data_IF_473754693789
#
_entry.id   IF_473754693789
#
_cell.length_a   1.000
_cell.length_b   1.000
_cell.length_c   1.000
_cell.angle_alpha   90.00
_cell.angle_beta   90.00
_cell.angle_gamma   90.00
#
_symmetry.space_group_name_H-M   'P 1'
#
loop_
_entity.id
_entity.type
_entity.pdbx_description
1 polymer ?
#
# COMPACT_ATOMS: atom_id res chain seq x y z
N UNK A 1 -28.46 -9.05 25.02
CA UNK A 1 -27.86 -9.28 23.42
C UNK A 1 -26.80 -10.26 23.87
N UNK A 2 -27.29 -11.00 22.38
CA UNK A 2 -26.77 -12.06 22.42
C UNK A 2 -24.89 -12.74 21.66
N UNK A 3 -24.21 -13.38 22.47
CA UNK A 3 -23.03 -13.29 21.95
C UNK A 3 -22.54 -13.84 20.79
N UNK A 4 -21.43 -13.40 20.05
CA UNK A 4 -20.57 -13.73 19.39
C UNK A 4 -19.42 -14.43 19.53
N UNK A 5 -18.85 -15.32 18.89
CA UNK A 5 -17.98 -15.97 19.22
C UNK A 5 -16.56 -15.78 18.49
N UNK A 6 -15.76 -15.08 19.29
CA UNK A 6 -14.28 -15.08 18.61
C UNK A 6 -13.75 -16.53 18.65
N UNK A 7 -12.90 -17.13 17.73
CA UNK A 7 -12.58 -18.26 17.83
C UNK A 7 -11.13 -18.26 18.35
N UNK A 8 -10.95 -19.08 19.23
CA UNK A 8 -9.85 -19.33 20.26
C UNK A 8 -8.90 -20.30 19.27
N UNK A 9 -7.56 -20.32 19.16
CA UNK A 9 -6.21 -20.86 17.93
C UNK A 9 -5.67 -21.13 19.37
N UNK A 10 -5.69 -22.53 19.70
CA UNK A 10 -5.13 -23.31 20.69
C UNK A 10 -3.64 -24.01 20.40
N UNK A 11 -2.68 -22.97 19.89
CA UNK A 11 -1.81 -23.39 19.93
C UNK A 11 -0.57 -22.14 19.95
N UNK A 12 -0.76 -21.13 21.05
CA UNK A 12 0.58 -20.43 21.28
C UNK A 12 0.03 -19.94 22.52
N UNK A 13 0.36 -20.88 23.72
CA UNK A 13 0.86 -20.58 25.20
C UNK A 13 2.23 -19.97 25.11
N UNK A 14 2.81 -18.77 25.60
CA UNK A 14 4.03 -18.39 25.57
C UNK A 14 4.65 -18.68 27.19
N UNK A 15 3.83 -19.79 28.11
CA UNK A 15 4.63 -19.94 29.20
C UNK A 15 4.69 -21.25 29.37
N UNK A 16 5.17 -21.99 28.43
CA UNK A 16 5.00 -23.71 28.90
C UNK A 16 6.15 -24.58 28.24
N UNK A 17 7.44 -23.87 28.37
CA UNK A 17 8.41 -24.80 27.31
C UNK A 17 9.46 -24.60 28.37
N UNK A 18 10.07 -25.65 29.06
CA UNK A 18 10.87 -25.71 30.35
C UNK A 18 12.72 -25.51 29.14
N UNK A 19 13.40 -25.65 29.52
CA UNK A 19 15.15 -26.03 29.18
C UNK A 19 15.65 -26.80 28.14
N UNK A 20 14.91 -26.63 26.74
CA UNK A 20 15.84 -27.85 25.61
C UNK A 20 17.14 -26.91 25.29
N UNK A 21 17.87 -28.31 25.45
CA UNK A 21 19.40 -28.32 24.82
C UNK A 21 19.61 -28.08 24.11
N UNK A 22 20.75 -27.17 23.84
CA UNK A 22 21.09 -26.82 22.39
C UNK A 22 21.62 -27.84 21.35
N UNK A 23 21.54 -27.94 20.18
CA UNK A 23 21.98 -28.63 19.32
C UNK A 23 22.56 -27.82 18.84
N UNK A 24 23.42 -28.57 17.88
CA UNK A 24 25.16 -27.93 17.04
C UNK A 24 24.81 -27.86 15.71
N UNK A 25 25.13 -26.05 15.15
CA UNK A 25 24.64 -26.06 13.99
C UNK A 25 25.78 -27.12 13.01
N UNK A 26 25.50 -27.60 11.61
CA UNK A 26 26.35 -28.32 11.13
C UNK A 26 26.69 -27.20 10.01
N UNK A 27 28.31 -27.45 10.22
CA UNK A 27 29.10 -26.50 8.55
C UNK A 27 28.65 -26.52 7.27
N UNK A 28 29.25 -25.57 6.44
CA UNK A 28 28.13 -25.77 4.55
C UNK A 28 29.53 -26.52 3.87
N UNK A 29 29.08 -27.61 2.84
CA UNK A 29 29.97 -27.92 2.64
C UNK A 29 30.65 -27.42 1.24
N UNK A 30 32.03 -27.50 1.00
CA UNK A 30 32.60 -26.90 -0.11
C UNK A 30 32.43 -27.67 -1.88
N UNK A 31 32.36 -26.48 -2.59
CA UNK A 31 33.19 -27.56 -3.75
C UNK A 31 32.86 -28.54 -4.70
N UNK A 32 32.14 -28.66 -5.72
CA UNK A 32 31.99 -29.72 -7.00
C UNK A 32 32.58 -31.14 -6.60
N UNK A 33 31.98 -31.80 -7.81
CA UNK A 33 32.75 -33.18 -8.70
C UNK A 33 31.70 -33.63 -9.45
N UNK A 34 31.80 -32.82 -10.72
CA UNK A 34 31.28 -33.41 -11.97
C UNK A 34 31.10 -34.74 -11.84
N UNK A 35 29.56 -34.93 -12.18
CA UNK A 35 28.96 -36.18 -12.46
C UNK A 35 27.16 -36.25 -12.45
N UNK A 36 26.90 -36.56 -13.81
CA UNK A 36 25.86 -36.56 -14.36
C UNK A 36 24.61 -37.15 -13.65
N UNK A 37 23.35 -36.78 -12.94
CA UNK A 37 22.23 -37.51 -12.18
C UNK A 37 21.61 -38.84 -13.30
N UNK A 38 21.90 -39.81 -13.35
CA UNK A 38 20.86 -41.10 -13.92
C UNK A 38 19.27 -40.65 -13.42
N UNK A 39 18.48 -40.54 -14.76
CA UNK A 39 17.35 -40.74 -15.03
C UNK A 39 16.26 -42.14 -14.69
N UNK A 40 15.91 -41.99 -13.44
CA UNK A 40 14.68 -43.64 -13.63
C UNK A 40 14.06 -43.58 -14.80
N UNK A 41 14.12 -44.93 -15.77
CA UNK A 41 13.10 -45.07 -16.92
C UNK A 41 11.83 -45.62 -16.02
N UNK A 42 10.58 -45.08 -16.86
CA UNK A 42 9.30 -45.62 -17.05
C UNK A 42 9.21 -46.93 -17.89
N UNK A 43 8.81 -47.51 -17.92
CA UNK A 43 8.81 -48.85 -18.85
C UNK A 43 7.46 -48.61 -20.16
N UNK A 44 8.26 -49.09 -21.28
CA UNK A 44 7.91 -49.09 -22.52
C UNK A 44 5.63 -49.38 -22.74
N UNK A 45 5.34 -48.27 -23.54
CA UNK A 45 4.12 -48.64 -23.92
C UNK A 45 3.80 -49.96 -24.82
N UNK A 46 3.49 -50.86 -24.56
CA UNK A 46 3.04 -51.85 -26.19
C UNK A 46 1.77 -51.62 -26.32
N UNK A 47 1.95 -51.89 -27.35
CA UNK A 47 0.77 -51.81 -28.70
C UNK A 47 -0.60 -52.75 -27.71
N UNK A 48 -1.63 -51.88 -28.77
CA UNK A 48 -2.90 -52.98 -29.41
C UNK A 48 -3.59 -53.69 -28.15
N UNK A 49 -4.81 -54.01 -27.89
CA UNK A 49 -6.17 -54.58 -27.83
C UNK A 49 -7.04 -53.95 -27.74
N UNK A 50 -7.65 -53.86 -28.68
CA UNK A 50 -9.54 -53.83 -29.24
C UNK A 50 -10.17 -54.27 -27.64
N UNK A 51 -11.19 -53.72 -26.89
CA UNK A 51 -12.35 -53.78 -26.53
C UNK A 51 -13.24 -53.13 -25.53
N UNK A 52 -13.88 -51.95 -26.66
CA UNK A 52 -14.45 -51.40 -25.78
C UNK A 52 -15.94 -52.19 -25.75
N UNK A 53 -16.37 -52.71 -24.44
CA UNK A 53 -17.75 -53.00 -23.66
C UNK A 53 -18.59 -51.68 -23.53
N UNK A 54 -19.44 -50.93 -23.72
CA UNK A 54 -20.42 -50.30 -23.27
C UNK A 54 -21.21 -50.73 -22.27
N UNK A 55 -21.45 -50.77 -21.17
CA UNK A 55 -22.33 -51.21 -19.68
C UNK A 55 -23.40 -50.29 -20.03
N UNK A 56 -24.60 -50.54 -20.11
CA UNK A 56 -25.95 -50.00 -19.51
C UNK A 56 -26.68 -50.91 -19.91
N UNK A 57 -27.67 -51.45 -18.52
CA UNK A 57 -29.16 -51.81 -18.33
C UNK A 57 -30.24 -51.35 -17.93
N UNK A 58 -31.46 -51.70 -18.07
CA UNK A 58 -32.01 -52.20 -18.45
C UNK A 58 -33.70 -51.55 -18.21
N UNK A 59 -34.33 -51.60 -18.96
CA UNK A 59 -36.01 -51.39 -18.63
C UNK A 59 -37.34 -52.23 -19.87
N UNK A 60 -37.75 -53.65 -18.89
CA UNK A 60 -38.43 -54.27 -19.47
C UNK A 60 -39.20 -54.93 -20.95
N UNK A 61 -38.85 -56.05 -20.86
CA UNK A 61 -40.13 -56.73 -21.38
C UNK A 61 -40.72 -57.23 -20.67
N UNK A 62 -42.36 -57.88 -21.46
CA UNK A 62 -42.93 -59.07 -20.96
C UNK A 62 -42.86 -60.41 -21.76
N UNK A 63 -41.85 -61.85 -21.40
CA UNK A 63 -41.78 -62.80 -20.67
C UNK A 63 -43.01 -63.28 -21.92
N UNK A 64 -43.19 -64.03 -22.90
CA UNK A 64 -43.30 -65.59 -22.77
C UNK A 64 -41.93 -66.55 -22.94
N UNK A 65 -41.82 -67.41 -22.18
CA UNK A 65 -40.60 -68.59 -22.42
C UNK A 65 -41.97 -69.88 -22.84
N UNK A 66 -41.01 -70.32 -23.78
CA UNK A 66 -41.72 -72.53 -22.99
C UNK A 66 -41.20 -73.30 -24.57
N UNK A 67 -40.17 -73.85 -24.57
CA UNK A 67 -40.36 -75.58 -24.70
C UNK A 67 -40.60 -76.19 -26.24
N UNK A 68 -39.02 -76.56 -26.84
CA UNK A 68 -39.23 -77.46 -27.61
C UNK A 68 -40.21 -78.55 -27.18
N UNK A 69 -40.68 -79.22 -27.98
CA UNK A 69 -41.92 -80.44 -27.16
C UNK A 69 -41.83 -81.35 -28.19
N UNK A 70 -41.20 -82.31 -28.64
CA UNK A 70 -41.11 -83.43 -29.77
C UNK A 70 -42.42 -83.54 -29.34
N UNK A 71 -43.85 -83.68 -30.10
CA UNK A 71 -44.96 -84.78 -30.31
C UNK A 71 -45.30 -85.18 -31.46
N UNK A 72 -45.65 -86.09 -32.31
CA UNK A 72 -46.26 -86.51 -33.26
C UNK A 72 -47.93 -86.54 -32.72
N UNK A 73 -48.59 -86.16 -33.54
CA UNK A 73 -50.16 -86.34 -33.59
C UNK A 73 -50.43 -85.40 -35.00
N UNK A 74 -51.22 -86.34 -35.82
CA UNK A 74 -52.17 -85.82 -37.11
C UNK A 74 -52.84 -85.06 -36.09
N UNK A 75 -53.75 -83.66 -37.00
CA UNK A 75 -54.75 -83.25 -37.74
C UNK A 75 -55.19 -82.08 -38.51
N UNK A 76 -55.75 -82.45 -39.38
CA UNK A 76 -55.80 -81.60 -40.43
C UNK A 76 -56.02 -80.29 -40.36
N UNK A 77 -54.86 -79.19 -41.21
CA UNK A 77 -55.31 -77.64 -40.91
C UNK A 77 -55.84 -77.22 -42.69
N UNK A 78 -56.63 -76.57 -42.17
CA UNK A 78 -57.66 -75.99 -43.87
C UNK A 78 -56.19 -75.40 -44.86
N UNK A 79 -56.07 -76.23 -46.00
CA UNK A 79 -55.42 -75.81 -47.02
C UNK A 79 -56.17 -74.52 -47.59
N UNK A 80 -55.45 -73.58 -48.17
CA UNK A 80 -55.87 -72.02 -48.15
C UNK A 80 -55.95 -72.20 -50.26
N UNK A 81 -56.56 -72.38 -51.00
CA UNK A 81 -56.61 -72.87 -51.81
C UNK A 81 -56.98 -71.25 -53.04
N UNK A 82 -55.89 -70.84 -53.89
CA UNK A 82 -55.77 -69.41 -54.29
C UNK A 82 -56.07 -70.02 -55.64
N UNK A 83 -57.63 -69.25 -56.29
CA UNK A 83 -57.11 -69.29 -57.96
C UNK A 83 -56.73 -68.71 -58.41
N UNK A 84 -55.65 -68.54 -59.19
CA UNK A 84 -54.46 -67.91 -59.66
C UNK A 84 -55.39 -67.07 -60.97
N UNK A 85 -55.70 -68.19 -61.46
CA UNK A 85 -55.76 -68.08 -63.17
C UNK A 85 -56.54 -69.48 -63.45
N UNK A 86 -57.21 -69.23 -64.61
CA UNK A 86 -58.20 -70.90 -64.95
C UNK A 86 -57.36 -71.64 -65.38
N UNK A 87 -57.90 -73.16 -64.59
CA UNK A 87 -57.17 -74.04 -64.82
C UNK A 87 -55.26 -74.09 -63.59
N UNK A 88 -55.28 -72.97 -62.80
CA UNK A 88 -53.98 -73.40 -62.14
C UNK A 88 -54.68 -72.70 -60.45
N UNK A 89 -54.41 -73.88 -59.93
CA UNK A 89 -54.50 -74.02 -58.57
C UNK A 89 -53.29 -74.00 -57.17
N UNK A 90 -53.03 -72.32 -56.50
CA UNK A 90 -51.66 -72.21 -55.67
C UNK A 90 -52.32 -72.42 -54.18
N UNK A 91 -51.95 -73.80 -53.75
CA UNK A 91 -52.24 -73.95 -52.89
C UNK A 91 -51.12 -73.82 -51.68
N UNK A 92 -51.23 -72.81 -50.73
CA UNK A 92 -50.36 -72.15 -49.88
C UNK A 92 -50.37 -72.74 -48.42
N UNK A 93 -48.94 -73.19 -48.16
CA UNK A 93 -49.27 -73.05 -46.55
C UNK A 93 -47.92 -72.14 -45.76
N UNK A 94 -47.53 -72.25 -44.80
CA UNK A 94 -46.88 -71.39 -43.67
C UNK A 94 -44.78 -71.52 -44.59
N UNK A 95 -44.59 -72.85 -44.95
CA UNK A 95 -43.78 -73.57 -45.33
C UNK A 95 -43.57 -73.92 -46.76
N UNK A 96 -44.49 -73.82 -47.07
CA UNK A 96 -44.13 -74.01 -48.93
C UNK A 96 -45.25 -73.80 -49.98
N UNK A 97 -45.09 -73.75 -51.01
CA UNK A 97 -45.84 -73.07 -52.43
C UNK A 97 -45.72 -74.34 -52.74
N UNK A 98 -47.48 -75.08 -53.30
CA UNK A 98 -47.48 -75.53 -54.33
C UNK A 98 -48.70 -74.92 -55.94
N UNK A 99 -48.07 -74.70 -56.72
CA UNK A 99 -49.10 -74.52 -58.14
C UNK A 99 -49.11 -76.21 -58.55
N UNK A 100 -50.29 -76.33 -58.73
CA UNK A 100 -50.97 -77.77 -59.22
C UNK A 100 -52.03 -76.75 -60.21
N UNK A 101 -51.43 -77.72 -61.23
CA UNK A 101 -52.38 -77.70 -62.61
C UNK A 101 -53.79 -78.35 -62.38
N UNK A 102 -54.43 -77.54 -62.58
CA UNK A 102 -56.35 -78.33 -62.50
C UNK A 102 -56.48 -79.12 -63.52
N UNK A 103 -57.05 -80.12 -63.09
CA UNK A 103 -57.74 -81.54 -63.62
C UNK A 103 -58.14 -80.89 -65.16
N UNK A 104 -59.03 -79.93 -65.37
CA UNK A 104 -60.01 -79.23 -65.92
C UNK A 104 -59.10 -79.00 -67.50
N UNK A 105 -57.49 -79.05 -67.30
CA UNK A 105 -57.06 -78.80 -68.62
C UNK A 105 -56.68 -80.27 -69.49
N UNK A 106 -56.80 -81.30 -68.81
CA UNK A 106 -56.84 -82.96 -69.20
C UNK A 106 -58.47 -83.55 -69.97
N UNK A 107 -59.46 -82.78 -69.43
CA UNK A 107 -60.45 -83.16 -69.89
C UNK A 107 -60.40 -82.88 -71.12
N UNK A 108 -60.22 -84.11 -72.09
CA UNK A 108 -60.60 -84.74 -73.56
C UNK A 108 -62.15 -84.65 -73.50
N UNK A 109 -62.66 -83.45 -73.45
CA UNK A 109 -64.26 -83.84 -74.67
C UNK A 109 -63.69 -84.49 -75.75
N UNK A 110 -64.25 -85.80 -75.95
CA UNK A 110 -64.00 -86.18 -77.17
C UNK A 110 -65.48 -85.64 -77.90
N UNK A 111 -64.77 -84.62 -78.83
CA UNK A 111 -65.73 -84.37 -80.10
C UNK A 111 -65.90 -85.35 -80.93
N UNK A 112 -67.10 -85.74 -80.81
CA UNK A 112 -67.51 -86.38 -82.43
C UNK A 112 -67.81 -85.11 -83.13
N UNK A 113 -66.24 -85.66 -84.30
CA UNK A 113 -66.50 -85.26 -85.64
C UNK A 113 -67.81 -85.75 -86.23
N UNK A 114 -68.57 -84.67 -86.45
CA UNK A 114 -69.71 -84.77 -87.71
C UNK A 114 -70.59 -83.28 -88.08
N UNK A 115 -70.01 -83.49 -89.08
CA UNK A 115 -71.11 -81.81 -90.00
C UNK A 115 -70.43 -80.53 -90.21
N UNK A 116 -69.57 -80.06 -90.37
CA UNK A 116 -69.73 -78.82 -91.74
C UNK A 116 -68.68 -78.90 -92.39
N UNK A 117 -69.05 -79.71 -93.40
CA UNK A 117 -68.36 -79.61 -94.82
C UNK A 117 -68.74 -78.84 -95.42
N UNK A 118 -67.90 -77.54 -95.72
CA UNK A 118 -66.88 -77.27 -96.94
C UNK A 118 -68.00 -77.17 -98.57
N UNK A 119 -68.45 -76.01 -98.96
CA UNK A 119 -68.48 -75.78 -100.31
C UNK A 119 -67.94 -74.32 -100.75
N UNK A 120 -66.42 -74.52 -100.26
CA UNK A 120 -65.36 -74.04 -101.30
C UNK A 120 -63.82 -74.82 -101.20
N UNK A 121 -63.70 -74.55 -102.35
CA UNK A 121 -62.53 -75.29 -102.66
C UNK A 121 -61.39 -74.88 -102.83
N UNK A 122 -60.82 -74.61 -101.55
CA UNK A 122 -59.75 -74.24 -101.14
C UNK A 122 -58.37 -75.31 -101.43
N UNK A 123 -57.41 -75.02 -101.73
CA UNK A 123 -56.31 -76.22 -102.19
C UNK A 123 -55.66 -76.60 -100.54
N UNK A 124 -55.49 -77.54 -100.65
CA UNK A 124 -54.65 -78.14 -99.56
C UNK A 124 -53.49 -77.04 -99.48
N UNK A 125 -52.44 -76.75 -100.32
CA UNK A 125 -51.50 -76.26 -100.42
C UNK A 125 -51.85 -74.46 -99.80
N UNK A 126 -52.93 -74.14 -99.82
CA UNK A 126 -53.16 -72.54 -99.42
C UNK A 126 -53.53 -72.82 -97.57
N UNK A 127 -53.97 -73.77 -97.10
CA UNK A 127 -53.64 -73.51 -96.17
C UNK A 127 -52.44 -73.94 -95.46
N UNK A 128 -51.85 -74.65 -95.82
CA UNK A 128 -50.55 -74.84 -95.57
C UNK A 128 -49.36 -73.53 -95.41
N UNK A 129 -50.03 -72.75 -96.42
CA UNK A 129 -48.62 -71.49 -96.62
C UNK A 129 -49.43 -70.25 -95.50
N UNK A 130 -50.82 -70.60 -95.35
CA UNK A 130 -51.43 -69.43 -94.19
C UNK A 130 -50.95 -70.13 -93.13
N UNK A 131 -50.50 -71.58 -92.81
CA UNK A 131 -50.16 -71.72 -91.34
C UNK A 131 -48.38 -71.55 -91.24
N UNK A 132 -47.36 -71.62 -92.20
CA UNK A 132 -46.45 -71.23 -92.38
C UNK A 132 -46.21 -69.58 -92.59
N UNK A 133 -46.90 -69.02 -93.11
CA UNK A 133 -47.09 -67.28 -92.53
C UNK A 133 -47.53 -67.00 -90.84
N UNK A 134 -48.13 -67.47 -90.71
CA UNK A 134 -48.87 -67.45 -89.43
C UNK A 134 -47.30 -67.84 -88.47
N UNK A 135 -46.48 -69.14 -88.56
CA UNK A 135 -45.22 -69.70 -87.80
C UNK A 135 -44.17 -68.87 -88.08
N UNK A 136 -44.11 -67.78 -89.44
CA UNK A 136 -43.41 -66.64 -89.63
C UNK A 136 -43.93 -65.26 -88.97
N UNK A 137 -44.84 -65.19 -89.08
CA UNK A 137 -45.50 -63.47 -87.77
C UNK A 137 -45.00 -64.08 -86.69
N UNK A 138 -45.40 -65.56 -86.04
CA UNK A 138 -45.83 -65.51 -84.57
C UNK A 138 -44.05 -65.54 -84.22
N UNK A 139 -43.25 -66.13 -84.99
CA UNK A 139 -41.43 -65.79 -84.71
C UNK A 139 -41.06 -64.81 -84.56
N UNK A 140 -41.73 -64.08 -85.62
CA UNK A 140 -41.11 -62.51 -85.42
C UNK A 140 -41.33 -61.71 -84.31
N UNK A 141 -43.02 -61.95 -83.85
CA UNK A 141 -43.39 -61.47 -82.42
C UNK A 141 -42.45 -61.96 -81.52
N UNK A 142 -42.09 -63.32 -81.60
CA UNK A 142 -41.30 -63.64 -80.68
C UNK A 142 -40.35 -63.55 -80.18
N UNK A 143 -39.15 -63.29 -81.12
CA UNK A 143 -38.13 -62.17 -81.58
C UNK A 143 -38.35 -61.11 -81.51
N UNK A 144 -39.37 -60.73 -81.72
CA UNK A 144 -39.20 -59.16 -80.86
C UNK A 144 -40.06 -59.05 -79.03
N UNK A 145 -40.63 -59.98 -79.05
CA UNK A 145 -40.73 -59.83 -77.66
C UNK A 145 -39.63 -60.62 -76.78
N UNK A 146 -38.69 -61.12 -76.88
CA UNK A 146 -37.33 -61.15 -76.62
C UNK A 146 -36.07 -60.13 -76.51
N UNK A 147 -36.37 -59.53 -77.69
CA UNK A 147 -35.60 -58.06 -78.21
C UNK A 147 -35.63 -56.84 -76.86
N UNK A 148 -37.33 -57.20 -77.09
CA UNK A 148 -37.52 -55.80 -75.86
C UNK A 148 -37.67 -56.57 -74.70
N UNK A 149 -37.77 -57.44 -74.00
CA UNK A 149 -37.45 -58.28 -72.95
C UNK A 149 -36.24 -58.02 -72.23
N UNK A 150 -34.75 -58.09 -73.36
CA UNK A 150 -33.58 -57.98 -73.13
C UNK A 150 -33.89 -56.48 -72.86
N UNK A 151 -33.86 -55.45 -73.78
CA UNK A 151 -33.54 -54.35 -73.51
C UNK A 151 -34.41 -53.70 -72.22
N UNK A 152 -35.78 -53.83 -71.81
CA UNK A 152 -36.19 -54.06 -70.66
C UNK A 152 -35.44 -54.25 -69.63
N UNK A 153 -35.08 -55.44 -69.44
CA UNK A 153 -34.08 -56.24 -68.46
C UNK A 153 -32.15 -54.85 -68.26
N UNK A 154 -31.92 -55.22 -69.65
CA UNK A 154 -30.81 -53.92 -69.60
C UNK A 154 -31.18 -52.50 -68.81
N UNK A 155 -32.08 -52.00 -69.58
CA UNK A 155 -32.43 -50.54 -68.58
C UNK A 155 -32.93 -50.89 -66.97
N UNK A 156 -33.58 -51.50 -66.88
CA UNK A 156 -33.52 -51.56 -65.29
C UNK A 156 -32.49 -51.74 -64.79
N UNK A 157 -31.68 -53.01 -65.03
CA UNK A 157 -30.25 -53.12 -64.62
C UNK A 157 -29.57 -51.95 -64.21
N UNK A 158 -29.31 -50.93 -65.42
CA UNK A 158 -28.98 -49.81 -65.32
C UNK A 158 -29.19 -48.90 -64.47
N UNK A 159 -30.38 -48.64 -64.76
CA UNK A 159 -31.35 -47.82 -63.47
C UNK A 159 -31.10 -48.09 -62.15
N UNK A 160 -31.25 -49.75 -61.39
CA UNK A 160 -30.33 -49.87 -60.44
C UNK A 160 -29.27 -49.42 -59.99
N UNK A 161 -28.45 -49.62 -61.17
CA UNK A 161 -27.04 -49.74 -60.75
C UNK A 161 -26.58 -47.72 -60.71
N UNK A 162 -27.51 -47.04 -61.25
CA UNK A 162 -27.43 -45.52 -60.89
C UNK A 162 -28.16 -45.42 -59.53
N UNK A 163 -29.06 -46.11 -59.30
CA UNK A 163 -29.58 -45.78 -57.96
C UNK A 163 -28.65 -45.87 -56.91
N UNK A 164 -28.10 -47.59 -57.08
CA UNK A 164 -26.74 -47.58 -56.02
C UNK A 164 -25.85 -46.96 -56.01
N UNK A 165 -25.42 -45.85 -57.18
CA UNK A 165 -24.19 -45.57 -57.18
C UNK A 165 -24.61 -43.74 -56.80
N UNK A 166 -25.64 -43.95 -57.04
CA UNK A 166 -26.20 -41.91 -56.40
C UNK A 166 -26.26 -42.35 -54.61
N UNK A 167 -26.80 -43.42 -54.60
CA UNK A 167 -27.16 -44.10 -52.58
C UNK A 167 -25.92 -43.70 -52.20
N UNK A 168 -24.66 -44.50 -53.14
CA UNK A 168 -23.73 -44.76 -51.74
C UNK A 168 -23.03 -43.52 -52.04
N UNK A 169 -22.97 -42.45 -53.32
CA UNK A 169 -21.90 -41.04 -53.17
C UNK A 169 -23.03 -40.15 -52.23
N UNK A 170 -24.25 -40.58 -51.74
CA UNK A 170 -24.86 -39.58 -50.83
C UNK A 170 -24.75 -39.60 -49.25
N UNK A 171 -24.04 -41.36 -48.96
CA UNK A 171 -24.04 -41.90 -47.60
C UNK A 171 -22.61 -41.24 -47.48
N UNK A 172 -21.75 -41.02 -48.80
CA UNK A 172 -20.28 -40.87 -48.56
C UNK A 172 -20.17 -39.18 -48.61
N UNK A 173 -20.97 -38.49 -49.47
CA UNK A 173 -21.13 -36.76 -48.64
C UNK A 173 -21.73 -36.85 -47.36
N UNK A 174 -22.70 -37.65 -46.63
CA UNK A 174 -23.14 -36.89 -45.64
C UNK A 174 -22.34 -37.83 -44.33
N UNK A 175 -21.31 -38.73 -44.86
CA UNK A 175 -20.32 -39.27 -43.82
C UNK A 175 -18.69 -38.19 -43.64
N UNK A 176 -18.71 -37.55 -45.01
CA UNK A 176 -17.94 -36.39 -45.03
C UNK A 176 -18.20 -35.02 -44.16
N UNK A 177 -19.47 -34.43 -44.53
CA UNK A 177 -20.16 -33.44 -44.05
C UNK A 177 -19.95 -33.26 -42.16
N UNK A 178 -20.35 -34.62 -42.36
CA UNK A 178 -20.92 -35.52 -40.05
C UNK A 178 -19.09 -35.12 -39.75
N UNK A 179 -17.85 -35.14 -40.33
CA UNK A 179 -16.71 -35.38 -40.04
C UNK A 179 -16.47 -34.06 -39.87
N UNK A 180 -16.69 -33.32 -41.17
CA UNK A 180 -16.25 -32.31 -41.13
C UNK A 180 -16.59 -31.27 -40.03
N UNK A 181 -17.64 -31.31 -39.66
CA UNK A 181 -18.59 -30.84 -39.08
C UNK A 181 -17.74 -31.27 -37.17
N UNK A 182 -17.68 -32.28 -36.85
CA UNK A 182 -17.07 -32.77 -36.05
C UNK A 182 -15.92 -32.07 -35.81
N UNK A 183 -15.12 -32.20 -36.42
CA UNK A 183 -13.85 -31.59 -36.71
C UNK A 183 -13.84 -29.54 -36.23
N UNK A 184 -14.73 -29.29 -36.64
CA UNK A 184 -15.18 -27.88 -36.66
C UNK A 184 -15.32 -27.22 -34.88
N UNK A 185 -16.31 -28.05 -34.71
CA UNK A 185 -16.90 -28.43 -33.48
C UNK A 185 -15.72 -28.61 -32.54
N UNK A 186 -14.71 -29.49 -32.66
CA UNK A 186 -13.75 -30.04 -31.93
C UNK A 186 -12.65 -28.36 -31.58
N UNK A 187 -12.40 -28.61 -32.75
CA UNK A 187 -11.39 -26.89 -33.21
C UNK A 187 -11.93 -25.95 -31.96
N UNK A 188 -13.21 -25.64 -32.30
CA UNK A 188 -13.98 -23.96 -31.98
C UNK A 188 -13.74 -24.65 -29.92
N UNK A 189 -14.49 -25.85 -30.00
CA UNK A 189 -14.29 -26.05 -28.77
C UNK A 189 -12.76 -26.00 -27.98
N UNK A 190 -11.55 -26.79 -28.52
CA UNK A 190 -10.33 -26.63 -27.93
C UNK A 190 -10.16 -24.75 -28.33
N UNK A 191 -10.11 -24.23 -29.04
CA UNK A 191 -10.11 -22.89 -29.35
C UNK A 191 -10.79 -21.94 -27.69
N UNK A 192 -11.73 -22.26 -27.59
CA UNK A 192 -12.61 -21.37 -26.59
C UNK A 192 -12.16 -21.71 -25.52
N UNK A 193 -11.72 -23.57 -25.21
CA UNK A 193 -10.35 -23.99 -23.79
C UNK A 193 -9.34 -23.19 -24.01
N UNK A 194 -8.81 -22.91 -24.91
CA UNK A 194 -7.29 -21.93 -24.59
C UNK A 194 -7.64 -20.67 -24.93
N UNK A 195 -8.80 -20.11 -24.80
CA UNK A 195 -8.55 -18.71 -24.75
C UNK A 195 -9.44 -18.23 -23.38
N UNK A 196 -10.05 -19.40 -22.97
CA UNK A 196 -10.34 -19.96 -21.42
C UNK A 196 -9.33 -19.76 -19.94
N UNK A 197 -8.31 -20.49 -20.95
CA UNK A 197 -7.10 -20.67 -20.11
C UNK A 197 -6.29 -19.64 -19.27
N UNK A 198 -6.47 -18.69 -21.05
CA UNK A 198 -5.37 -17.96 -20.94
C UNK A 198 -6.06 -16.19 -20.43
N UNK A 199 -7.51 -16.08 -20.43
CA UNK A 199 -8.03 -15.43 -19.70
C UNK A 199 -8.03 -15.63 -17.97
N UNK A 200 -8.36 -16.97 -17.24
CA UNK A 200 -7.91 -17.28 -15.96
C UNK A 200 -6.35 -17.02 -15.71
N UNK A 201 -5.69 -17.66 -16.81
CA UNK A 201 -3.89 -16.97 -16.40
C UNK A 201 -3.94 -15.32 -16.01
N UNK A 202 -3.84 -14.54 -17.02
CA UNK A 202 -4.09 -13.56 -16.71
C UNK A 202 -4.64 -12.68 -15.74
N UNK A 203 -6.46 -12.91 -15.52
CA UNK A 203 -6.70 -12.53 -13.92
C UNK A 203 -6.09 -13.74 -12.82
N UNK A 204 -5.41 -14.32 -12.85
CA UNK A 204 -4.79 -15.03 -11.83
C UNK A 204 -3.87 -13.99 -11.74
N UNK A 205 -2.76 -13.33 -12.54
CA UNK A 205 -1.42 -13.07 -12.69
C UNK A 205 -2.09 -11.62 -11.96
N UNK A 206 -2.92 -11.00 -13.03
CA UNK A 206 -3.34 -9.61 -12.13
C UNK A 206 -3.73 -9.36 -10.43
N UNK A 207 -4.45 -10.71 -10.02
CA UNK A 207 -4.53 -10.61 -8.54
C UNK A 207 -3.09 -11.22 -7.66
N UNK A 208 -2.64 -11.62 -8.13
CA UNK A 208 -0.95 -11.86 -6.95
C UNK A 208 0.29 -10.15 -7.66
N UNK A 209 -0.28 -9.84 -8.82
CA UNK A 209 0.40 -8.63 -8.73
C UNK A 209 -0.06 -7.43 -7.75
N UNK A 210 -1.44 -7.41 -7.45
CA UNK A 210 -2.25 -6.81 -6.33
C UNK A 210 -1.42 -6.86 -4.90
N UNK A 211 -1.77 -8.41 -4.98
CA UNK A 211 -1.46 -8.94 -3.43
C UNK A 211 0.30 -8.54 -2.86
N UNK A 212 0.99 -8.38 -4.40
CA UNK A 212 2.28 -7.91 -4.25
C UNK A 212 2.06 -6.44 -3.62
N UNK A 213 1.46 -5.54 -4.65
CA UNK A 213 0.83 -4.04 -4.14
C UNK A 213 1.17 -3.81 -2.74
N UNK A 214 -0.13 -4.71 -2.16
CA UNK A 214 -1.07 -4.74 -0.84
C UNK A 214 0.07 -5.09 0.01
N UNK A 215 1.09 -6.07 0.06
CA UNK A 215 2.10 -6.42 0.96
C UNK A 215 3.15 -5.44 0.92
N UNK A 216 3.61 -4.94 0.19
CA UNK A 216 5.04 -4.12 -0.26
C UNK A 216 4.03 -2.90 0.84
N UNK A 217 2.66 -2.04 0.27
CA UNK A 217 2.64 -1.30 1.56
C UNK A 217 2.46 -1.35 2.60
N UNK A 218 1.93 -2.79 3.44
CA UNK A 218 1.57 -3.25 4.26
C UNK A 218 3.81 -3.44 5.37
N UNK A 219 4.25 -4.00 4.54
CA UNK A 219 5.71 -4.16 4.60
C UNK A 219 6.50 -2.39 4.82
N UNK A 220 5.69 -1.23 4.14
CA UNK A 220 6.59 -0.20 4.43
C UNK A 220 5.14 0.06 5.47
N UNK A 221 4.73 0.45 5.85
CA UNK A 221 3.78 0.64 7.48
C UNK A 221 4.42 0.25 8.37
N UNK A 222 4.65 -1.46 7.91
CA UNK A 222 5.28 -1.90 9.58
C UNK A 222 6.78 -1.34 9.42
N UNK A 223 7.69 -0.97 8.94
CA UNK A 223 8.77 -0.09 8.78
C UNK A 223 8.59 1.10 9.15
N UNK A 224 7.53 1.94 8.96
CA UNK A 224 7.08 3.53 9.59
C UNK A 224 6.48 3.19 10.85
N UNK A 225 5.62 2.05 11.55
CA UNK A 225 5.57 2.01 12.74
C UNK A 225 6.80 1.64 13.46
N UNK A 226 7.80 0.54 13.14
CA UNK A 226 9.04 0.70 13.74
C UNK A 226 9.78 1.84 13.88
N UNK A 227 10.02 2.47 13.01
CA UNK A 227 11.06 3.44 12.58
C UNK A 227 9.81 4.97 14.04
N UNK A 228 8.76 5.07 13.85
CA UNK A 228 8.42 5.52 14.63
C UNK A 228 8.01 5.14 15.95
N UNK A 229 8.59 3.90 16.80
CA UNK A 229 8.79 3.43 17.90
C UNK A 229 9.92 3.86 18.37
N UNK A 230 11.24 3.67 16.97
CA UNK A 230 12.61 3.75 17.86
C UNK A 230 12.62 5.28 17.92
N UNK A 231 11.82 6.60 17.52
CA UNK A 231 11.85 7.93 17.32
C UNK A 231 11.29 7.82 19.25
N UNK A 232 10.28 7.39 19.26
CA UNK A 232 9.49 7.46 20.68
C UNK A 232 10.27 7.03 21.60
N UNK A 233 11.25 6.22 21.34
CA UNK A 233 11.99 5.35 22.38
C UNK A 233 13.70 6.38 22.17
N UNK A 234 13.93 6.96 21.61
CA UNK A 234 15.02 8.04 21.45
C UNK A 234 14.75 9.06 22.13
N UNK A 235 13.65 9.74 21.74
CA UNK A 235 12.92 10.75 22.60
C UNK A 235 12.87 11.15 23.89
N UNK A 236 12.29 9.61 24.44
CA UNK A 236 11.93 9.43 26.09
C UNK A 236 13.80 9.31 26.92
N UNK A 237 14.28 8.27 26.13
CA UNK A 237 15.69 8.38 26.31
C UNK A 237 16.26 9.73 26.73
N UNK A 238 16.36 10.54 25.62
CA UNK A 238 17.13 12.24 25.57
C UNK A 238 16.11 13.09 26.69
N UNK A 239 15.04 12.43 26.63
CA UNK A 239 14.19 13.55 28.29
C UNK A 239 15.05 13.21 29.28
N UNK A 240 14.88 11.67 29.62
CA UNK A 240 15.31 10.88 30.92
C UNK A 240 17.18 11.51 30.96
N UNK A 241 17.71 11.92 30.12
CA UNK A 241 19.08 11.76 30.10
C UNK A 241 19.04 13.73 30.53
N UNK A 242 18.35 14.46 30.02
CA UNK A 242 18.08 15.72 29.92
C UNK A 242 17.99 16.25 31.52
N UNK A 243 16.86 15.47 31.66
CA UNK A 243 16.57 15.64 33.57
C UNK A 243 17.46 14.91 34.66
N UNK A 244 18.31 13.79 33.92
CA UNK A 244 19.73 14.09 35.14
C UNK A 244 20.70 14.56 34.96
N UNK A 245 20.56 15.15 34.20
CA UNK A 245 21.95 16.74 33.53
C UNK A 245 21.38 17.65 34.43
N UNK A 246 20.18 17.99 34.44
CA UNK A 246 19.76 19.19 35.32
C UNK A 246 19.57 18.81 36.53
N UNK A 247 19.11 17.67 37.23
CA UNK A 247 19.57 17.15 38.68
C UNK A 247 20.48 17.44 39.05
N UNK A 248 21.37 16.31 38.20
CA UNK A 248 22.99 17.05 38.69
C UNK A 248 23.52 18.41 39.10
N UNK A 249 23.15 18.57 37.82
CA UNK A 249 23.60 20.82 37.96
C UNK A 249 23.08 20.96 38.98
N UNK A 250 21.76 20.89 39.43
CA UNK A 250 21.24 21.53 40.41
C UNK A 250 21.73 20.95 41.84
N UNK A 251 21.80 19.60 42.21
CA UNK A 251 23.21 19.26 43.46
C UNK A 251 24.12 19.41 43.35
N UNK A 252 24.78 20.11 42.52
CA UNK A 252 26.33 20.43 42.63
C UNK A 252 25.95 22.25 42.75
N UNK A 253 25.02 22.66 42.49
CA UNK A 253 24.69 24.18 42.38
C UNK A 253 24.30 24.28 44.57
N UNK A 254 23.52 23.43 45.04
CA UNK A 254 23.13 23.00 46.04
C UNK A 254 24.25 23.66 46.90
N UNK A 255 25.49 22.00 46.31
CA UNK A 255 26.55 21.90 47.26
C UNK A 255 27.60 23.29 47.37
N UNK A 256 27.35 23.95 45.93
CA UNK A 256 28.34 25.03 46.23
C UNK A 256 27.56 26.18 46.86
N UNK A 257 26.51 26.38 46.56
CA UNK A 257 25.53 27.66 47.59
C UNK A 257 26.10 27.25 49.30
N UNK A 258 25.89 25.81 49.44
CA UNK A 258 25.90 25.53 51.10
C UNK A 258 27.56 25.45 51.42
N UNK A 259 28.58 25.18 50.66
CA UNK A 259 29.74 25.50 51.09
C UNK A 259 30.01 27.48 51.10
N UNK A 260 29.95 27.74 49.89
CA UNK A 260 29.78 29.47 50.18
C UNK A 260 29.07 30.03 51.19
N UNK A 261 28.01 29.39 51.65
CA UNK A 261 27.33 30.16 53.15
C UNK A 261 27.83 29.82 54.17
N UNK A 262 28.49 28.72 54.29
CA UNK A 262 29.52 28.12 55.51
C UNK A 262 30.52 28.80 55.32
N UNK A 263 31.17 29.54 54.48
CA UNK A 263 32.76 30.13 54.14
C UNK A 263 32.31 31.96 54.60
N UNK A 264 31.27 31.95 54.46
CA UNK A 264 30.07 33.38 54.35
C UNK A 264 30.67 33.59 56.26
N UNK A 265 29.80 32.88 56.64
CA UNK A 265 29.33 31.91 57.67
C UNK A 265 30.62 32.91 59.07
N UNK A 266 32.16 31.25 58.32
CA UNK A 266 33.15 31.39 59.27
C UNK A 266 34.08 33.29 58.98
N UNK A 267 34.06 33.72 58.26
CA UNK A 267 34.86 35.09 57.71
C UNK A 267 34.02 36.03 58.44
N UNK A 268 32.34 36.34 58.39
CA UNK A 268 31.55 36.77 58.99
C UNK A 268 31.79 36.90 60.86
N UNK A 269 32.29 35.88 61.48
CA UNK A 269 32.68 35.26 62.77
C UNK A 269 34.14 35.91 62.99
N UNK A 270 34.97 35.36 62.42
CA UNK A 270 36.66 36.13 62.53
C UNK A 270 36.71 37.73 62.10
N UNK A 271 35.57 38.33 61.49
CA UNK A 271 35.56 39.74 61.66
C UNK A 271 35.05 40.26 62.26
N UNK A 272 34.25 39.54 63.14
CA UNK A 272 33.70 40.13 64.43
C UNK A 272 34.63 39.96 65.39
N UNK A 273 35.31 38.74 65.52
CA UNK A 273 36.23 38.35 66.43
C UNK A 273 37.68 39.52 66.19
N UNK A 274 38.29 39.85 65.17
CA UNK A 274 39.19 41.00 64.87
C UNK A 274 38.80 42.57 65.45
N UNK A 275 37.36 42.67 64.40
CA UNK A 275 36.98 44.14 65.47
C UNK A 275 36.57 43.99 67.10
N UNK A 276 36.61 42.66 67.35
CA UNK A 276 36.50 42.81 68.84
C UNK A 276 38.31 43.08 69.58
N UNK A 277 38.80 42.31 68.90
CA UNK A 277 40.37 42.22 69.52
C UNK A 277 40.57 43.75 69.26
N UNK A 278 40.12 44.62 68.07
CA UNK A 278 41.09 45.81 67.92
C UNK A 278 40.31 46.84 68.75
N UNK A 279 38.96 46.39 68.78
CA UNK A 279 38.18 47.66 70.05
C UNK A 279 38.80 47.22 71.55
N UNK A 280 39.02 45.86 72.19
CA UNK A 280 39.37 45.78 73.04
C UNK A 280 41.18 46.50 73.47
N UNK A 281 42.22 46.30 72.06
CA UNK A 281 43.23 46.93 72.20
C UNK A 281 43.19 48.43 71.77
N UNK A 282 42.33 49.01 71.41
CA UNK A 282 42.09 49.99 71.07
C UNK A 282 41.69 50.77 72.23
N UNK A 283 40.77 50.20 73.21
CA UNK A 283 40.63 50.93 74.17
C UNK A 283 41.11 50.73 75.64
N UNK A 284 42.65 49.63 75.48
CA UNK A 284 43.28 49.35 75.99
C UNK A 284 44.39 50.48 76.06
N UNK A 285 44.75 50.77 74.73
CA UNK A 285 45.60 51.69 74.28
C UNK A 285 45.12 53.36 75.06
N UNK A 286 43.68 53.67 74.87
CA UNK A 286 43.14 54.89 74.86
C UNK A 286 43.06 54.88 76.75
N UNK A 287 42.70 54.16 77.56
CA UNK A 287 43.15 54.21 78.84
C UNK A 287 44.33 54.13 79.28
N UNK A 288 45.17 53.70 78.99
CA UNK A 288 46.70 53.72 79.11
C UNK A 288 47.22 55.43 78.91
N UNK A 289 46.98 55.73 77.69
CA UNK A 289 47.03 57.43 77.44
C UNK A 289 46.18 58.46 78.48
N UNK A 290 44.86 57.92 78.48
CA UNK A 290 44.32 58.63 79.74
C UNK A 290 44.59 59.04 81.12
N UNK A 291 45.29 57.40 81.18
CA UNK A 291 45.87 57.36 82.65
C UNK A 291 47.05 58.58 82.58
N UNK A 292 48.45 58.46 81.71
CA UNK A 292 49.57 58.75 81.46
C UNK A 292 49.09 60.44 81.43
N UNK A 293 47.96 60.98 80.87
CA UNK A 293 47.81 62.23 80.38
C UNK A 293 47.47 62.75 82.01
N UNK A 294 46.23 61.83 82.57
CA UNK A 294 46.46 62.48 83.60
C UNK A 294 47.41 62.45 84.86
N UNK A 295 48.64 61.52 84.98
CA UNK A 295 49.59 61.41 85.26
C UNK A 295 50.61 62.77 85.55
N UNK A 296 50.59 62.98 83.78
CA UNK A 296 51.74 64.25 83.37
C UNK A 296 50.72 65.56 83.45
N UNK A 297 49.41 65.57 83.54
CA UNK A 297 48.83 66.68 84.37
C UNK A 297 48.67 67.07 85.86
N UNK A 298 48.96 66.22 86.46
CA UNK A 298 49.10 66.28 88.18
C UNK A 298 50.51 66.90 88.06
N UNK A 299 51.51 66.27 87.37
CA UNK A 299 52.66 66.22 87.52
C UNK A 299 52.70 67.84 87.19
N UNK A 300 52.52 68.80 85.91
CA UNK A 300 52.28 70.05 85.65
C UNK A 300 51.75 70.43 86.29
N UNK A 301 50.40 70.34 87.29
CA UNK A 301 49.65 71.39 88.12
C UNK A 301 51.09 71.34 89.38
N UNK A 302 51.78 70.44 89.75
CA UNK A 302 52.55 70.28 90.70
C UNK A 302 53.63 71.44 90.26
N UNK A 303 54.17 71.25 89.26
CA UNK A 303 55.38 72.45 88.73
C UNK A 303 55.10 73.88 88.30
N UNK A 304 53.54 73.89 88.07
CA UNK A 304 53.03 75.20 88.42
C UNK A 304 52.63 75.50 89.49
N UNK A 305 52.67 75.36 90.68
CA UNK A 305 52.05 75.66 91.89
C UNK A 305 53.76 75.91 92.13
N UNK A 306 54.76 74.94 92.34
CA UNK A 306 56.15 74.81 92.15
C UNK A 306 56.85 76.89 91.70
N UNK A 307 56.21 76.62 90.45
CA UNK A 307 56.47 78.11 89.90
C UNK A 307 55.74 79.26 90.30
N UNK A 308 54.70 79.38 90.69
CA UNK A 308 53.94 80.19 91.28
C UNK A 308 54.28 80.37 92.21
N UNK A 309 55.48 79.62 93.66
CA UNK A 309 55.85 79.82 94.99
C UNK A 309 56.92 80.79 94.44
N UNK A 310 57.81 80.39 92.91
CA UNK A 310 58.70 80.93 92.56
C UNK A 310 58.43 82.21 91.91
N UNK A 311 57.03 82.52 91.54
CA UNK A 311 56.75 83.63 91.03
C UNK A 311 56.04 84.88 92.46
N UNK A 312 55.85 83.98 93.71
CA UNK A 312 55.47 84.92 94.36
C UNK A 312 56.90 85.51 95.20
N UNK A 313 57.87 84.57 94.84
CA UNK A 313 58.99 85.06 95.84
C UNK A 313 59.83 86.55 94.87
N UNK A 314 59.09 86.38 93.39
CA UNK A 314 59.53 87.75 92.83
C UNK A 314 58.76 88.59 92.07
N UNK A 315 57.60 88.67 92.74
CA UNK A 315 56.21 89.78 92.59
C UNK A 315 56.55 91.63 92.18
N UNK A 316 56.91 91.68 91.35
CA UNK A 316 57.22 92.57 90.96
C UNK A 316 55.90 92.85 90.08
N UNK A 317 55.00 94.03 90.39
CA UNK A 317 53.78 94.68 89.09
C UNK A 317 54.27 95.12 87.91
N UNK A 318 54.41 94.36 87.18
CA UNK A 318 54.56 94.86 85.56
C UNK A 318 52.94 95.57 85.02
N UNK A 319 52.50 96.57 84.26
CA UNK A 319 52.02 97.41 83.73
C UNK A 319 51.77 96.60 82.51
N UNK A 320 52.83 95.46 81.91
CA UNK A 320 52.47 94.60 80.76
C UNK A 320 51.54 93.67 80.55
N UNK A 321 51.05 93.37 82.07
CA UNK A 321 49.72 92.12 82.16
C UNK A 321 48.86 92.37 82.00
N UNK A 322 48.45 93.92 81.50
CA UNK A 322 47.24 94.69 80.89
C UNK A 322 47.26 94.22 79.14
N UNK A 323 48.30 94.91 78.89
CA UNK A 323 48.04 94.31 77.20
C UNK A 323 48.52 93.01 76.74
N UNK A 324 48.85 92.00 77.67
CA UNK A 324 48.63 90.21 77.22
C UNK A 324 47.04 90.01 77.58
N UNK A 325 46.28 90.12 78.77
CA UNK A 325 45.10 90.39 79.05
C UNK A 325 44.09 90.60 77.69
N UNK A 326 44.76 91.89 77.05
CA UNK A 326 43.82 92.24 75.85
C UNK A 326 44.12 91.31 74.62
N UNK A 327 45.33 91.34 74.39
CA UNK A 327 45.69 90.19 73.66
C UNK A 327 44.88 89.14 73.17
N UNK A 328 44.76 88.14 74.94
CA UNK A 328 44.53 87.09 75.04
C UNK A 328 43.20 87.21 74.33
N UNK A 329 42.18 88.02 75.30
CA UNK A 329 40.69 88.06 74.83
C UNK A 329 40.40 88.47 73.24
N UNK A 330 41.46 89.59 72.49
CA UNK A 330 41.51 89.30 71.24
C UNK A 330 41.21 87.98 70.17
N UNK A 331 42.86 86.98 71.03
CA UNK A 331 42.88 85.76 70.08
C UNK A 331 41.64 85.04 70.79
N UNK A 332 41.05 84.82 71.97
CA UNK A 332 39.66 84.37 71.58
C UNK A 332 38.30 84.11 71.04
N UNK A 333 38.46 85.74 70.84
CA UNK A 333 37.38 85.76 69.70
C UNK A 333 37.54 85.54 68.52
N UNK A 334 38.75 86.02 67.81
CA UNK A 334 38.95 85.13 66.61
C UNK A 334 38.62 83.87 66.38
N UNK A 335 39.57 82.78 67.60
CA UNK A 335 39.34 81.12 67.82
C UNK A 335 38.13 80.89 67.49
N UNK A 336 37.12 81.80 68.23
CA UNK A 336 35.42 81.50 68.36
C UNK A 336 35.09 81.85 66.87
N UNK A 337 35.20 83.11 66.03
CA UNK A 337 35.01 83.34 64.42
C UNK A 337 35.45 82.03 63.63
N UNK A 338 36.68 81.72 63.94
CA UNK A 338 37.51 80.45 63.30
C UNK A 338 36.70 79.40 62.96
N UNK A 339 36.26 79.04 64.71
CA UNK A 339 35.20 77.72 64.41
C UNK A 339 34.16 77.92 64.22
N UNK A 340 33.12 79.33 64.62
CA UNK A 340 31.99 79.23 63.25
C UNK A 340 32.22 79.08 61.83
N UNK A 341 33.44 79.41 61.60
CA UNK A 341 33.39 79.54 60.01
C UNK A 341 33.88 77.84 59.21
N UNK A 342 34.49 77.50 60.57
CA UNK A 342 34.44 75.51 59.76
C UNK A 342 32.81 75.39 60.19
N UNK A 343 32.32 75.19 61.13
CA UNK A 343 30.96 74.75 61.09
C UNK A 343 30.44 75.08 59.61
N UNK A 344 30.24 75.99 59.06
CA UNK A 344 29.30 76.57 57.68
C UNK A 344 30.24 75.68 56.82
N UNK A 345 31.42 75.49 56.64
CA UNK A 345 32.01 74.90 55.93
C UNK A 345 31.57 73.77 55.51
N UNK A 346 31.77 72.83 57.26
CA UNK A 346 31.55 71.37 57.10
C UNK A 346 29.89 71.49 56.50
N UNK A 347 28.67 72.08 57.28
CA UNK A 347 27.69 72.25 56.60
C UNK A 347 27.35 72.54 55.23
N UNK A 348 28.74 73.37 54.38
CA UNK A 348 28.20 73.46 52.86
C UNK A 348 29.10 71.96 52.89
N UNK A 349 29.49 71.60 52.80
CA UNK A 349 30.82 70.16 52.47
C UNK A 349 29.42 69.38 52.38
N UNK A 350 28.93 69.09 54.05
CA UNK A 350 27.77 67.66 53.68
C UNK A 350 26.47 68.20 52.45
N UNK A 351 25.88 69.16 53.02
CA UNK A 351 24.87 69.69 51.66
C UNK A 351 25.39 69.48 49.87
N UNK A 352 27.17 69.73 49.65
CA UNK A 352 27.35 69.50 48.05
C UNK A 352 27.26 67.45 48.03
N UNK A 353 27.53 67.47 49.57
CA UNK A 353 27.87 65.94 48.91
C UNK A 353 26.62 64.88 48.96
N UNK A 354 25.75 65.60 49.59
CA UNK A 354 24.44 65.29 49.82
C UNK A 354 23.47 65.48 48.14
N UNK A 355 24.11 66.93 47.79
CA UNK A 355 23.44 67.01 46.19
C UNK A 355 24.20 66.15 45.15
N UNK A 356 25.01 65.87 45.63
CA UNK A 356 26.29 64.91 44.40
C UNK A 356 25.26 63.84 44.54
N UNK A 357 24.98 63.14 45.44
CA UNK A 357 24.78 61.74 45.43
C UNK A 357 23.17 61.39 45.00
N UNK A 358 22.64 63.01 45.46
CA UNK A 358 21.22 63.05 44.86
C UNK A 358 21.30 63.19 43.19
N UNK A 359 22.36 63.79 42.38
CA UNK A 359 22.11 63.95 40.89
C UNK A 359 23.06 62.78 40.19
N UNK A 360 23.69 61.53 41.04
CA UNK A 360 24.09 60.43 41.00
C UNK A 360 22.87 59.67 40.78
N UNK A 361 22.44 58.85 41.75
CA UNK A 361 20.60 58.82 41.72
C UNK A 361 19.84 59.16 40.40
N UNK A 362 19.64 60.18 40.38
CA UNK A 362 18.85 60.71 38.81
C UNK A 362 19.68 60.48 37.50
N UNK A 363 20.50 59.93 37.74
CA UNK A 363 21.42 60.13 35.88
C UNK A 363 21.23 58.49 36.67
N UNK A 364 21.27 57.83 37.59
CA UNK A 364 20.90 56.29 37.25
C UNK A 364 19.38 55.99 36.59
N UNK A 365 18.43 57.08 36.96
CA UNK A 365 17.40 56.56 36.63
C UNK A 365 16.73 56.87 35.08
N UNK A 366 17.57 57.96 34.86
CA UNK A 366 17.29 57.96 33.10
C UNK A 366 18.14 57.61 32.34
N UNK A 367 19.20 57.11 32.62
CA UNK A 367 20.04 56.07 32.06
C UNK A 367 19.28 54.04 31.88
N UNK A 368 18.27 54.01 33.39
CA UNK A 368 17.31 53.01 33.01
C UNK A 368 16.20 53.28 32.19
N UNK A 369 15.80 54.91 32.04
CA UNK A 369 14.48 55.08 31.01
C UNK A 369 14.94 54.89 29.94
N UNK A 370 16.29 55.62 29.78
CA UNK A 370 16.79 55.96 27.95
C UNK A 370 16.79 54.30 27.42
N UNK A 371 17.46 53.07 28.36
CA UNK A 371 17.30 52.06 28.01
C UNK A 371 16.42 51.17 27.65
N UNK A 372 15.40 51.36 28.42
CA UNK A 372 13.81 50.97 28.12
C UNK A 372 13.03 51.57 26.89
N UNK A 373 13.53 52.90 26.74
CA UNK A 373 12.76 53.34 25.37
C UNK A 373 13.40 52.80 24.30
N UNK A 374 15.00 52.62 24.03
CA UNK A 374 15.26 51.94 23.17
C UNK A 374 14.96 50.24 23.21
N UNK A 375 15.28 49.71 23.94
CA UNK A 375 13.84 48.44 24.30
C UNK A 375 12.60 48.51 23.37
N UNK A 376 11.88 49.49 23.81
CA UNK A 376 10.59 49.88 23.20
C UNK A 376 11.10 49.99 21.77
N UNK A 377 11.92 50.72 21.31
CA UNK A 377 11.91 51.32 19.81
C UNK A 377 12.57 50.10 19.08
N UNK A 378 13.13 48.83 19.49
CA UNK A 378 13.37 48.25 19.14
C UNK A 378 12.56 46.81 18.83
N UNK A 379 11.73 46.45 19.61
CA UNK A 379 10.53 45.63 19.66
C UNK A 379 9.51 46.28 18.99
N UNK A 380 9.15 47.58 18.58
CA UNK A 380 8.58 47.85 17.86
C UNK A 380 9.17 48.06 16.31
N UNK A 381 10.30 48.24 15.82
CA UNK A 381 11.14 47.88 14.49
C UNK A 381 11.27 46.70 14.41
N UNK A 382 10.91 45.47 15.04
CA UNK A 382 11.09 44.56 14.73
C UNK A 382 9.63 43.99 14.29
N UNK A 383 8.40 44.20 14.79
CA UNK A 383 6.99 44.02 14.80
C UNK A 383 7.04 44.69 13.41
N UNK A 384 7.32 45.66 13.13
CA UNK A 384 7.54 46.38 11.78
C UNK A 384 7.66 45.42 10.69
N UNK A 385 9.02 45.43 10.89
CA UNK A 385 9.35 44.06 9.91
C UNK A 385 8.73 42.86 9.83
N UNK A 386 8.65 42.30 10.54
CA UNK A 386 7.74 41.04 10.48
C UNK A 386 6.18 41.00 9.71
N UNK A 387 5.74 42.69 9.84
CA UNK A 387 4.64 42.68 9.22
C UNK A 387 4.56 43.03 7.67
N UNK A 388 5.87 43.71 7.51
CA UNK A 388 6.57 44.18 5.97
C UNK A 388 6.65 43.13 5.44
N UNK A 389 7.62 41.71 6.18
CA UNK A 389 7.27 40.71 5.52
C UNK A 389 6.01 39.38 5.42
N UNK A 390 5.32 39.60 6.08
CA UNK A 390 3.79 38.89 6.01
C UNK A 390 3.35 39.67 4.55
N UNK A 391 3.02 41.10 4.68
CA UNK A 391 2.96 41.81 3.20
C UNK A 391 3.30 41.25 2.42
N UNK A 392 5.05 41.04 2.39
CA UNK A 392 5.91 41.00 0.94
C UNK A 392 5.06 39.44 0.63
N UNK A 393 5.08 38.52 1.23
CA UNK A 393 4.63 37.14 1.34
C UNK A 393 3.17 37.30 0.60
N UNK A 394 2.50 37.87 1.10
CA UNK A 394 1.57 37.97 0.70
C UNK A 394 1.17 38.52 -0.78
N UNK A 395 1.67 39.50 -1.51
CA UNK A 395 2.14 40.27 -2.02
C UNK A 395 2.58 39.24 -3.29
N UNK A 396 3.75 38.71 -2.90
CA UNK A 396 3.89 37.53 -3.88
C UNK A 396 3.04 35.81 -4.11
N UNK A 397 2.42 36.38 -3.09
CA UNK A 397 1.19 34.72 -3.32
C UNK A 397 0.29 34.93 -4.53
N UNK A 398 -0.52 36.52 -3.59
CA UNK A 398 -1.25 37.33 -5.30
C UNK A 398 -0.59 37.69 -6.32
N UNK A 399 0.40 38.07 -6.34
CA UNK A 399 1.50 37.76 -7.65
C UNK A 399 1.12 36.49 -8.60
N UNK A 400 1.83 35.31 -7.89
CA UNK A 400 1.57 34.04 -8.28
C UNK A 400 0.03 33.28 -8.87
N UNK A 401 -1.00 33.68 -8.06
CA UNK A 401 -1.90 33.80 -8.41
C UNK A 401 -3.00 34.53 -9.38
N UNK A 402 -2.57 35.59 -9.29
CA UNK A 402 -2.46 36.47 -10.75
C UNK A 402 -1.80 35.49 -12.10
N UNK A 403 -0.71 35.14 -12.25
CA UNK A 403 0.27 34.86 -13.25
C UNK A 403 -0.68 33.64 -13.55
N UNK A 404 -1.13 32.59 -12.69
CA UNK A 404 -1.71 31.47 -12.74
C UNK A 404 -3.23 31.43 -13.11
N UNK A 405 -4.25 32.46 -13.04
CA UNK A 405 -4.88 33.07 -13.16
C UNK A 405 -5.23 33.34 -15.22
N UNK A 406 -3.76 34.47 -15.47
CA UNK A 406 -3.51 34.99 -16.56
C UNK A 406 -3.57 33.43 -17.78
N UNK A 407 -2.20 32.49 -17.32
CA UNK A 407 -1.90 31.47 -17.82
C UNK A 407 -3.04 30.65 -17.87
N UNK A 408 -4.20 30.36 -16.93
CA UNK A 408 -5.53 29.42 -17.46
C UNK A 408 -6.25 30.10 -18.47
N UNK A 409 -6.03 31.62 -18.33
CA UNK A 409 -7.29 32.61 -19.49
C UNK A 409 -6.67 32.45 -20.99
N UNK A 410 -4.75 32.86 -20.61
CA UNK A 410 -4.36 32.29 -21.91
C UNK A 410 -4.78 30.78 -22.50
N UNK A 411 -4.42 29.68 -21.62
CA UNK A 411 -4.97 28.63 -22.38
C UNK A 411 -6.09 28.68 -23.02
N UNK A 412 -7.22 28.74 -22.31
CA UNK A 412 -8.31 29.08 -22.49
C UNK A 412 -8.88 29.98 -24.08
N UNK A 413 -7.80 30.70 -24.19
CA UNK A 413 -7.60 31.69 -25.16
C UNK A 413 -6.59 30.88 -26.70
N UNK A 414 -5.63 30.25 -25.94
CA UNK A 414 -4.83 29.34 -26.99
C UNK A 414 -5.38 28.46 -27.56
N UNK A 415 -6.67 27.73 -27.03
CA UNK A 415 -7.58 26.94 -28.14
C UNK A 415 -8.11 27.36 -28.71
N UNK A 416 -7.91 29.27 -29.35
CA UNK A 416 -8.73 30.19 -29.99
C UNK A 416 -7.62 31.20 -30.31
N UNK A 417 -6.81 30.71 -31.55
CA UNK A 417 -5.68 31.87 -32.29
C UNK A 417 -4.40 32.12 -31.80
N UNK A 418 -3.35 31.88 -32.52
CA UNK A 418 -2.10 31.97 -33.02
C UNK A 418 -1.45 33.55 -32.51
N UNK A 419 -0.57 34.08 -32.53
CA UNK A 419 0.46 35.32 -32.38
C UNK A 419 0.57 36.08 -31.45
N UNK A 420 1.89 36.92 -31.24
CA UNK A 420 3.17 36.86 -31.40
C UNK A 420 3.75 37.31 -30.44
N UNK A 421 4.84 37.11 -30.66
CA UNK A 421 6.20 37.28 -29.79
C UNK A 421 6.42 39.19 -29.56
N UNK A 422 6.69 39.83 -28.42
CA UNK A 422 7.16 40.88 -28.69
C UNK A 422 8.13 41.09 -27.26
N UNK A 423 9.44 40.97 -27.10
CA UNK A 423 10.66 40.75 -26.44
C UNK A 423 10.98 42.46 -26.02
N UNK A 424 11.03 43.36 -25.21
CA UNK A 424 12.20 44.68 -25.29
C UNK A 424 12.38 44.15 -23.60
N UNK A 425 13.28 44.38 -23.74
CA UNK A 425 14.90 44.26 -22.87
C UNK A 425 15.06 46.16 -22.99
N UNK A 426 14.96 46.36 -21.96
CA UNK A 426 16.21 48.24 -21.59
C UNK A 426 16.16 48.21 -20.03
N UNK A 427 16.92 47.62 -19.28
CA UNK A 427 18.21 48.41 -19.20
C UNK A 427 18.32 49.96 -18.47
N UNK A 428 18.35 50.31 -17.49
CA UNK A 428 18.62 51.59 -16.60
C UNK A 428 19.79 51.34 -15.40
N UNK A 429 21.12 51.81 -15.57
CA UNK A 429 22.36 52.03 -14.56
C UNK A 429 21.95 52.90 -13.67
N UNK A 430 22.27 52.36 -12.56
CA UNK A 430 22.96 53.10 -12.08
C UNK A 430 22.78 54.60 -11.44
N UNK A 431 22.72 55.04 -10.14
CA UNK A 431 23.57 56.30 -9.47
C UNK A 431 22.96 56.35 -8.08
N UNK A 432 24.48 56.50 -6.91
CA UNK A 432 24.58 57.20 -5.93
C UNK A 432 23.88 56.57 -4.63
N UNK A 433 25.09 56.33 -4.38
CA UNK A 433 25.97 56.46 -2.81
C UNK A 433 25.37 58.20 -2.20
N UNK A 434 25.34 58.45 -1.16
CA UNK A 434 25.43 59.09 0.38
C UNK A 434 25.39 59.05 1.49
N UNK A 435 27.13 58.73 2.44
CA UNK A 435 26.77 58.13 3.53
C UNK A 435 26.63 59.80 4.46
N UNK A 436 25.94 59.50 5.24
CA UNK A 436 26.62 60.54 6.56
C UNK A 436 25.74 60.17 7.53
N UNK A 437 26.21 59.46 9.12
CA UNK A 437 26.78 59.77 9.74
C UNK A 437 25.62 59.48 11.56
#
# INVERSE_FOLDING_TARGET
MYPNPLIYCTCWDPWNLGPRKLIKTPQPPSKTPTGKPKLTPLPPAAKNQKYVQPITKPVVAPKVKVQLGKQEESNKLPYEVINVSPGYRLIRNREQIFVTLGDEMFDKKKRSQSDIMNRFKVSRTDIITDLEDQISELTVIIEQMNRDHHSAQKLLSNEMALRCAEMQQNFENKNRELKEAHEAELSQLENNYKAVLKAEKLAAQEKLDEMVKEYKYLKNMFHMYQDSIHDEMEDKWSKKKAKWEEEEKLEREKILLQQKQNITKKFELESIEVKKKINDSYSAVFENFSREKEELLKQHEKDTIELEELKKTKQVPCRHCHVVLKQFLLTQVMEEELNTQAVILETLNTTLYQTQMELQREKATVGNLEKMLQIKISEAEEKFKYTIQLLTEENIHLRRKIIAKNEEIYEERSGRSTFSYEDYSNTLEDYSNEKEL
#
